data_IF_761933626040
#
_entry.id   IF_761933626040
#
_cell.length_a   1.000
_cell.length_b   1.000
_cell.length_c   1.000
_cell.angle_alpha   90.00
_cell.angle_beta   90.00
_cell.angle_gamma   90.00
#
_symmetry.space_group_name_H-M   'P 1'
#
loop_
_entity.id
_entity.type
_entity.pdbx_description
1 polymer ?
#
# COMPACT_ATOMS: atom_id res chain seq x y z
N UNK A 1 -2.60 1.21 2.97
CA UNK A 1 -2.29 1.02 1.35
C UNK A 1 -1.62 -0.04 1.13
N UNK A 2 -2.01 -0.81 0.27
CA UNK A 2 -1.19 -2.42 -0.35
C UNK A 2 -0.75 -2.16 -1.95
N UNK A 3 -0.01 -2.65 -2.73
CA UNK A 3 0.49 -2.76 -4.08
C UNK A 3 1.66 -3.22 -4.43
N UNK A 4 2.04 -3.12 -5.64
CA UNK A 4 2.82 -3.89 -6.07
C UNK A 4 4.46 -2.52 -5.76
N UNK A 5 5.21 -2.82 -5.23
CA UNK A 5 6.58 -2.47 -5.35
C UNK A 5 7.36 -2.06 -6.20
N UNK A 6 7.23 -0.73 -6.02
CA UNK A 6 8.08 -0.06 -7.23
C UNK A 6 8.81 1.25 -6.73
N UNK A 7 9.77 1.67 -7.43
CA UNK A 7 10.91 2.84 -7.50
C UNK A 7 9.73 4.13 -7.54
N UNK A 8 9.97 4.88 -6.47
CA UNK A 8 9.40 6.19 -6.41
C UNK A 8 7.44 6.12 -6.12
N UNK A 9 6.95 4.80 -5.63
CA UNK A 9 5.76 4.59 -5.49
C UNK A 9 5.45 5.90 -3.84
N UNK A 10 5.69 5.87 -3.26
CA UNK A 10 6.08 5.99 -1.69
C UNK A 10 6.45 8.17 -1.83
N UNK A 11 7.06 7.96 -2.86
CA UNK A 11 7.50 9.69 -3.21
C UNK A 11 6.22 10.12 -3.87
N UNK A 12 5.79 9.68 -4.84
CA UNK A 12 4.24 9.69 -5.75
C UNK A 12 3.44 10.11 -4.65
N UNK A 13 3.38 9.50 -3.57
CA UNK A 13 2.65 9.18 -2.27
C UNK A 13 2.43 10.47 -1.63
N UNK A 14 3.52 11.17 -1.63
CA UNK A 14 3.82 11.89 -0.53
C UNK A 14 3.42 13.36 -1.41
N UNK A 15 3.98 13.08 -3.08
CA UNK A 15 3.80 14.58 -3.83
C UNK A 15 2.47 14.83 -3.85
N UNK A 16 1.35 13.65 -3.76
CA UNK A 16 -0.28 13.77 -4.15
C UNK A 16 -0.76 14.41 -2.47
N UNK A 17 -0.60 13.62 -1.22
CA UNK A 17 -0.70 14.21 0.01
C UNK A 17 -0.24 15.34 0.30
N UNK A 18 0.79 16.35 -0.15
CA UNK A 18 1.49 17.12 0.05
C UNK A 18 0.22 18.38 -0.43
N UNK A 19 -0.07 18.28 -1.91
CA UNK A 19 -0.67 19.05 -3.29
C UNK A 19 -2.31 18.94 -2.98
N UNK A 20 -2.42 17.85 -1.88
CA UNK A 20 -3.95 17.78 -1.35
C UNK A 20 -4.43 18.81 -0.01
N UNK A 21 -3.16 19.41 0.40
CA UNK A 21 -3.21 19.92 1.75
C UNK A 21 -2.69 19.02 3.10
N UNK A 22 -1.87 18.16 2.78
CA UNK A 22 -2.23 16.95 4.21
C UNK A 22 -0.76 17.05 4.38
N UNK A 23 -0.73 17.29 5.48
CA UNK A 23 0.67 16.89 6.52
C UNK A 23 0.65 15.62 6.99
N UNK A 24 2.11 14.74 6.65
CA UNK A 24 2.66 13.25 7.49
C UNK A 24 3.02 13.54 8.88
N UNK A 25 2.17 13.10 9.18
CA UNK A 25 2.65 13.12 10.60
C UNK A 25 3.51 11.64 11.33
N UNK A 26 3.20 10.57 10.47
CA UNK A 26 3.99 9.41 10.88
C UNK A 26 3.79 8.73 9.08
N UNK A 27 4.55 7.86 9.16
CA UNK A 27 4.51 6.86 7.37
C UNK A 27 5.51 5.48 8.45
N UNK A 28 4.44 4.08 8.06
CA UNK A 28 5.09 2.81 7.71
C UNK A 28 5.03 2.08 6.59
N UNK A 29 5.74 1.75 6.36
CA UNK A 29 5.96 0.93 5.29
C UNK A 29 6.76 -0.89 5.48
N UNK A 30 6.21 -1.70 5.12
CA UNK A 30 7.15 -3.33 4.71
C UNK A 30 6.95 -3.22 3.31
N UNK A 31 7.87 -3.98 2.58
CA UNK A 31 7.94 -4.52 1.22
C UNK A 31 8.22 -5.93 1.60
N UNK A 32 7.66 -6.93 0.67
CA UNK A 32 7.66 -8.30 0.52
C UNK A 32 7.65 -8.61 -0.93
N UNK A 33 8.33 -9.75 -1.51
CA UNK A 33 8.10 -10.22 -2.52
C UNK A 33 7.49 -9.28 -3.64
N UNK A 34 7.57 -8.58 -3.92
CA UNK A 34 7.71 -7.55 -4.99
C UNK A 34 6.27 -6.40 -4.61
N UNK A 35 5.94 -6.90 -3.26
CA UNK A 35 4.20 -5.96 -2.68
C UNK A 35 5.28 -5.26 -1.64
N UNK A 36 4.14 -3.97 -1.57
CA UNK A 36 4.15 -2.62 -0.74
C UNK A 36 3.28 -2.65 -0.12
N UNK A 37 3.28 -2.63 1.30
CA UNK A 37 2.09 -2.00 2.19
C UNK A 37 2.63 -1.27 2.62
N UNK A 38 1.80 0.06 3.28
CA UNK A 38 1.91 1.32 4.05
C UNK A 38 0.85 2.00 4.76
N UNK A 39 1.01 2.12 5.97
CA UNK A 39 0.09 2.86 6.94
C UNK A 39 0.67 4.54 6.77
N UNK A 40 0.14 5.29 6.79
CA UNK A 40 0.54 6.77 6.47
C UNK A 40 -0.82 7.34 7.41
N UNK A 41 -0.29 8.34 8.10
CA UNK A 41 -1.12 9.10 9.68
C UNK A 41 -0.73 10.35 8.81
N UNK A 42 -2.23 11.35 8.58
CA UNK A 42 -1.98 12.65 7.94
C UNK A 42 -3.24 13.92 8.66
N UNK A 43 -2.69 14.51 8.60
CA UNK A 43 -3.58 15.59 9.10
C UNK A 43 -3.55 16.92 8.49
N UNK A 44 -4.20 17.92 8.48
CA UNK A 44 -5.31 18.86 7.87
C UNK A 44 -3.69 20.17 7.72
N UNK A 45 -2.74 20.29 6.78
CA UNK A 45 -1.37 21.07 6.65
C UNK A 45 -2.19 22.32 6.96
N UNK A 46 -3.41 23.09 6.75
CA UNK A 46 -3.89 24.19 7.30
C UNK A 46 -4.05 24.50 8.93
N UNK A 47 -4.26 23.54 9.31
CA UNK A 47 -4.99 23.89 11.15
C UNK A 47 -4.15 22.68 11.33
N UNK A 48 -3.83 22.53 12.93
CA UNK A 48 -3.45 21.20 13.67
C UNK A 48 -4.65 19.81 14.02
N UNK A 49 -4.71 19.03 13.46
CA UNK A 49 -6.09 18.12 13.69
C UNK A 49 -6.21 17.42 12.19
N UNK A 50 -6.95 16.36 12.83
CA UNK A 50 -7.93 15.44 11.55
C UNK A 50 -8.34 16.47 10.46
N UNK A 51 -8.52 15.77 9.24
CA UNK A 51 -9.37 16.31 7.98
C UNK A 51 -10.10 15.79 8.31
N UNK A 52 -11.98 17.21 8.46
CA UNK A 52 -13.00 16.74 9.20
C UNK A 52 -13.97 16.73 7.23
N UNK A 53 -13.69 17.15 6.44
CA UNK A 53 -14.49 17.29 5.21
C UNK A 53 -14.60 16.03 4.37
N UNK A 54 -15.83 15.33 4.71
CA UNK A 54 -16.21 14.50 3.63
C UNK A 54 -15.49 14.17 2.47
N UNK A 55 -15.81 15.39 1.59
CA UNK A 55 -15.30 15.79 -0.08
C UNK A 55 -13.58 15.68 0.07
N UNK A 56 -13.25 16.32 1.09
CA UNK A 56 -11.80 16.53 0.69
C UNK A 56 -11.41 15.02 1.01
N UNK A 57 -11.47 14.41 1.97
CA UNK A 57 -10.88 12.71 2.22
C UNK A 57 -11.64 12.03 1.00
N UNK A 58 -12.64 12.22 -0.16
CA UNK A 58 -13.14 11.09 -1.12
C UNK A 58 -11.91 11.58 -2.13
N UNK A 59 -11.38 12.80 -2.23
CA UNK A 59 -10.61 13.32 -3.01
C UNK A 59 -9.18 12.36 -2.69
N UNK A 60 -8.93 12.97 -1.98
CA UNK A 60 -7.32 11.84 -1.24
C UNK A 60 -7.36 10.89 -1.58
N UNK A 61 -8.19 9.76 -1.57
CA UNK A 61 -8.69 8.56 -1.12
C UNK A 61 -8.48 8.48 -2.84
N UNK A 62 -8.99 9.12 -3.53
CA UNK A 62 -9.13 8.94 -4.93
C UNK A 62 -7.79 9.41 -5.78
N UNK A 63 -7.14 10.20 -5.30
CA UNK A 63 -5.63 10.62 -5.80
C UNK A 63 -5.08 9.51 -5.38
N UNK A 64 -4.96 9.13 -4.42
CA UNK A 64 -3.98 7.83 -3.93
C UNK A 64 -4.26 6.40 -4.51
N UNK A 65 -6.06 6.19 -4.85
CA UNK A 65 -5.75 4.83 -5.81
C UNK A 65 -5.55 4.93 -7.35
N UNK A 66 -5.81 6.18 -7.52
CA UNK A 66 -4.57 6.44 -8.80
C UNK A 66 -3.55 6.54 -9.04
N UNK A 67 -2.52 6.54 -7.99
CA UNK A 67 -1.29 6.25 -7.91
C UNK A 67 -0.65 5.39 -7.92
N UNK A 68 -1.61 4.67 -6.66
CA UNK A 68 -1.19 3.03 -6.76
C UNK A 68 -1.37 1.96 -7.58
N UNK A 69 -2.27 2.60 -8.33
CA UNK A 69 -3.19 1.61 -9.79
C UNK A 69 -2.21 2.16 -10.96
N UNK A 70 -1.76 3.45 -11.01
CA UNK A 70 -1.23 4.18 -12.43
C UNK A 70 -0.07 3.17 -12.71
N UNK A 71 0.71 1.95 -12.28
CA UNK A 71 1.95 1.38 -13.19
C UNK A 71 1.23 -0.21 -12.77
N UNK A 72 0.30 -0.45 -12.34
CA UNK A 72 -0.35 -1.90 -12.28
C UNK A 72 -0.75 -2.83 -13.64
N UNK A 73 -0.05 -3.90 -13.75
CA UNK A 73 -0.84 -4.92 -15.00
C UNK A 73 -2.28 -5.10 -14.38
N UNK A 74 -3.55 -5.25 -15.56
CA UNK A 74 -4.18 -5.73 -15.04
C UNK A 74 -4.96 -7.22 -14.61
N UNK A 75 -5.38 -6.56 -13.30
CA UNK A 75 -5.94 -7.28 -12.23
C UNK A 75 -4.87 -7.52 -10.96
N UNK A 76 -3.84 -6.36 -11.06
CA UNK A 76 -3.15 -6.82 -9.81
C UNK A 76 -4.13 -6.16 -8.95
N UNK A 77 -3.78 -7.01 -7.71
CA UNK A 77 -4.34 -6.30 -5.98
C UNK A 77 -3.88 -5.11 -5.23
N UNK A 78 -4.64 -4.13 -5.47
CA UNK A 78 -4.61 -2.88 -4.94
C UNK A 78 -5.22 -2.59 -4.06
N UNK A 79 -5.42 -1.90 -2.87
CA UNK A 79 -6.36 -1.49 -1.78
C UNK A 79 -5.53 0.07 -1.14
N UNK A 80 -6.98 0.92 -1.32
CA UNK A 80 -6.21 1.63 -0.40
C UNK A 80 -7.77 2.43 0.75
N UNK A 81 -7.31 2.26 1.62
CA UNK A 81 -8.30 2.87 2.51
C UNK A 81 -8.16 4.07 3.86
N UNK A 82 -8.74 5.04 3.62
CA UNK A 82 -8.84 5.39 4.73
C UNK A 82 -9.73 5.08 6.15
N UNK A 83 -9.17 5.51 7.26
CA UNK A 83 -9.87 5.16 8.69
C UNK A 83 -9.66 6.46 9.76
N UNK A 84 -10.65 6.67 10.42
CA UNK A 84 -10.17 7.52 11.40
C UNK A 84 -9.48 6.43 12.36
N UNK A 85 -8.66 7.29 13.06
CA UNK A 85 -7.66 6.20 14.02
C UNK A 85 -7.69 7.11 15.31
N UNK A 86 -8.22 6.39 16.19
CA UNK A 86 -8.07 6.70 17.77
C UNK A 86 -7.49 7.04 18.28
N UNK A 87 -7.37 7.89 19.14
CA UNK A 87 -6.15 8.04 19.85
C UNK A 87 -5.28 7.34 20.55
N UNK A 88 -4.67 6.71 19.83
CA UNK A 88 -3.45 5.37 20.36
C UNK A 88 -3.03 4.91 18.79
N UNK A 89 -1.36 4.85 18.99
CA UNK A 89 -1.01 4.23 17.86
C UNK A 89 -0.63 3.00 18.39
N UNK A 90 -1.36 1.96 18.76
CA UNK A 90 -0.95 0.63 19.41
C UNK A 90 -0.28 -0.92 18.42
N UNK A 91 -0.91 -0.43 17.15
CA UNK A 91 -0.89 -2.03 16.13
C UNK A 91 -0.63 -1.51 15.11
N UNK A 92 0.08 -0.93 14.23
CA UNK A 92 0.89 -0.13 13.50
C UNK A 92 1.32 -1.76 12.49
N UNK A 93 2.51 -2.32 13.47
CA UNK A 93 3.07 -3.22 12.83
C UNK A 93 1.99 -4.91 12.38
N UNK A 94 1.05 -4.82 13.40
CA UNK A 94 -0.17 -6.23 13.29
C UNK A 94 -1.08 -5.53 12.01
N UNK A 95 -1.26 -4.00 11.58
CA UNK A 95 -1.89 -3.93 10.68
C UNK A 95 -1.29 -4.07 9.31
N UNK A 96 0.04 -3.50 9.30
CA UNK A 96 0.88 -4.02 8.59
C UNK A 96 0.71 -5.64 7.73
N UNK A 97 0.94 -6.34 9.01
CA UNK A 97 0.93 -7.91 8.52
C UNK A 97 -0.71 -8.21 7.95
N UNK A 98 -1.97 -7.64 8.52
CA UNK A 98 -2.92 -8.07 8.10
C UNK A 98 -2.80 -7.16 6.82
N UNK A 99 -2.67 -6.19 6.45
CA UNK A 99 -2.36 -5.74 4.70
C UNK A 99 -1.55 -7.08 4.19
N UNK A 100 -0.43 -7.19 4.23
CA UNK A 100 -0.08 -7.70 3.28
C UNK A 100 -0.62 -8.95 3.28
N UNK A 101 -1.02 -9.62 4.13
CA UNK A 101 -2.09 -11.25 4.29
C UNK A 101 -3.12 -10.79 3.33
N UNK A 102 -4.08 -9.76 3.31
CA UNK A 102 -4.84 -9.43 2.55
C UNK A 102 -4.49 -9.30 1.18
N UNK A 103 -2.98 -9.15 1.15
CA UNK A 103 -3.34 -8.61 -0.27
C UNK A 103 -1.93 -9.84 -1.23
N UNK A 104 -2.06 -10.84 -0.29
CA UNK A 104 -1.64 -12.68 -0.35
C UNK A 104 0.08 -12.53 -0.80
N UNK A 105 0.33 -11.57 -0.44
CA UNK A 105 2.12 -11.37 -0.75
C UNK A 105 2.87 -12.72 -0.29
N UNK A 106 2.25 -13.78 0.66
CA UNK A 106 2.82 -14.59 0.60
C UNK A 106 2.85 -15.94 -0.37
N UNK A 107 1.94 -15.62 -1.37
CA UNK A 107 1.59 -16.60 -2.42
C UNK A 107 2.82 -16.51 -3.44
N UNK A 108 3.29 -15.36 -3.42
CA UNK A 108 4.18 -14.76 -4.69
C UNK A 108 5.30 -15.59 -4.31
N UNK A 109 5.87 -16.41 -3.44
CA UNK A 109 7.29 -16.97 -3.43
C UNK A 109 7.31 -18.33 -4.93
N UNK A 110 7.75 -17.73 -5.68
CA UNK A 110 8.03 -18.21 -7.51
C UNK A 110 9.51 -19.12 -7.04
N UNK A 111 10.31 -18.60 -6.21
CA UNK A 111 11.53 -19.47 -5.83
C UNK A 111 12.18 -20.89 -5.99
N UNK A 112 10.50 -21.20 -6.24
CA UNK A 112 10.83 -23.69 -6.47
C UNK A 112 10.05 -23.57 -7.82
N UNK A 113 10.08 -23.32 -9.00
CA UNK A 113 10.07 -23.88 -10.01
C UNK A 113 10.88 -24.54 -10.92
N UNK A 114 11.03 -25.46 -9.67
CA UNK A 114 12.26 -26.61 -10.21
C UNK A 114 11.93 -26.87 -11.74
N UNK A 115 12.06 -27.11 -12.87
CA UNK A 115 12.22 -27.46 -14.12
C UNK A 115 12.63 -29.36 -13.61
N UNK A 116 11.38 -29.92 -13.25
CA UNK A 116 11.70 -30.80 -13.36
C UNK A 116 11.25 -31.32 -15.16
N UNK A 117 12.49 -30.89 -16.34
CA UNK A 117 12.15 -31.77 -17.36
C UNK A 117 12.79 -33.29 -17.01
N UNK A 118 11.74 -34.47 -16.78
CA UNK A 118 11.70 -35.62 -16.38
C UNK A 118 11.34 -36.64 -17.94
N UNK A 119 12.75 -36.53 -18.33
CA UNK A 119 13.18 -37.50 -19.46
C UNK A 119 12.55 -38.79 -19.19
N UNK A 120 11.51 -39.10 -20.49
CA UNK A 120 11.49 -40.74 -20.16
C UNK A 120 11.53 -41.25 -20.87
N UNK A 121 12.43 -42.42 -20.73
CA UNK A 121 13.36 -43.56 -21.46
C UNK A 121 12.65 -44.90 -21.10
N UNK A 122 11.86 -45.19 -21.98
CA UNK A 122 11.64 -46.85 -21.94
C UNK A 122 12.57 -47.85 -22.41
N UNK A 123 13.33 -48.55 -21.84
CA UNK A 123 13.73 -49.50 -21.72
C UNK A 123 13.68 -50.64 -21.20
#
# INVERSE_FOLDING_TARGET
MSGMDRPGLLSEISAVLVDMGCSVTSATAWTHNGRAACIIYVEDASRPGPIKDPKRLAQVKEQLENVVEARGGKGERNNVRLRNFPAGRTHTERRLHQLMYADRDYEGCHACHGNTSGYHKKG
#
